data_IF_410187168450
#
_entry.id   IF_410187168450
#
_cell.length_a   1.000
_cell.length_b   1.000
_cell.length_c   1.000
_cell.angle_alpha   90.00
_cell.angle_beta   90.00
_cell.angle_gamma   90.00
#
_symmetry.space_group_name_H-M   'P 1'
#
loop_
_entity.id
_entity.type
_entity.pdbx_description
1 polymer ?
#
# COMPACT_ATOMS: atom_id res chain seq x y z
N UNK A 1 6.25 10.91 -9.90
CA UNK A 1 6.20 10.65 -8.85
C UNK A 1 5.55 9.29 -8.70
N UNK A 2 5.86 8.35 -7.28
CA UNK A 2 5.00 7.17 -6.93
C UNK A 2 5.56 7.52 -5.28
N UNK A 3 3.72 7.29 -4.36
CA UNK A 3 4.45 6.72 -3.37
C UNK A 3 3.46 5.47 -3.27
N UNK A 4 4.70 4.59 -2.34
CA UNK A 4 3.87 3.49 -2.22
C UNK A 4 3.69 3.01 -0.62
N UNK A 5 2.58 2.63 -0.56
CA UNK A 5 1.69 2.57 1.10
C UNK A 5 1.64 0.97 1.24
N UNK A 6 2.07 0.22 1.73
CA UNK A 6 2.18 -0.64 2.17
C UNK A 6 1.77 -1.45 3.36
N UNK A 7 0.45 -1.95 3.58
CA UNK A 7 -0.12 -2.23 4.86
C UNK A 7 0.61 -3.98 5.23
N UNK A 8 1.06 -3.63 6.80
CA UNK A 8 1.42 -4.69 7.07
C UNK A 8 0.61 -4.95 8.73
N UNK A 9 -0.34 -4.93 8.44
CA UNK A 9 -1.31 -5.47 9.31
C UNK A 9 -1.50 -7.11 9.44
N UNK A 10 -2.46 -7.70 10.79
CA UNK A 10 -2.30 -9.07 11.15
C UNK A 10 -2.38 -10.35 10.32
N UNK A 11 -2.99 -10.11 9.24
CA UNK A 11 -3.36 -10.73 7.97
C UNK A 11 -2.12 -11.09 7.49
N UNK A 12 -0.89 -10.56 7.50
CA UNK A 12 0.69 -10.75 7.57
C UNK A 12 0.76 -12.61 7.99
N UNK A 13 0.18 -12.48 9.09
CA UNK A 13 0.60 -14.06 10.04
C UNK A 13 0.59 -15.59 9.54
N UNK A 14 -1.04 -15.20 7.83
CA UNK A 14 -1.57 -16.14 7.59
C UNK A 14 -0.35 -16.71 6.73
N UNK A 15 -0.66 -18.19 6.32
CA UNK A 15 0.71 -19.27 5.63
C UNK A 15 -0.16 -19.55 4.39
N UNK A 16 0.70 -19.48 3.42
CA UNK A 16 0.35 -20.28 2.07
C UNK A 16 1.34 -20.67 1.21
N UNK A 17 0.93 -22.03 0.88
CA UNK A 17 1.55 -22.94 0.59
C UNK A 17 3.44 -23.10 1.76
N UNK A 18 3.18 -23.42 2.76
CA UNK A 18 4.40 -23.25 4.14
C UNK A 18 5.10 -22.06 3.47
N UNK A 19 4.12 -21.04 2.71
CA UNK A 19 4.98 -19.54 3.29
C UNK A 19 4.31 -18.25 3.96
N UNK A 20 5.03 -17.85 4.84
CA UNK A 20 4.08 -16.65 5.46
C UNK A 20 3.61 -15.65 4.32
N UNK A 21 2.30 -14.60 4.31
CA UNK A 21 2.33 -13.88 3.65
C UNK A 21 3.04 -12.54 3.39
N UNK A 22 3.68 -12.11 4.88
CA UNK A 22 4.40 -11.27 4.88
C UNK A 22 6.02 -11.71 3.85
N UNK A 23 6.54 -12.65 4.37
CA UNK A 23 7.92 -13.09 3.19
C UNK A 23 7.61 -13.25 1.58
N UNK A 24 6.17 -13.45 1.02
CA UNK A 24 6.01 -13.13 0.15
C UNK A 24 5.99 -11.52 -0.52
N UNK A 25 5.42 -11.04 0.19
CA UNK A 25 4.84 -9.66 0.00
C UNK A 25 6.38 -8.45 0.43
N UNK A 26 7.14 -9.12 1.00
CA UNK A 26 8.60 -8.64 1.40
C UNK A 26 9.63 -8.70 0.03
N UNK A 27 9.28 -9.82 -0.78
CA UNK A 27 9.57 -10.29 -1.86
C UNK A 27 9.33 -9.23 -3.24
N UNK A 28 7.73 -9.31 -3.04
CA UNK A 28 7.06 -8.40 -4.07
C UNK A 28 7.79 -6.82 -3.73
N UNK A 29 7.91 -6.33 -2.92
CA UNK A 29 7.79 -5.00 -2.51
C UNK A 29 9.71 -4.58 -2.42
N UNK A 30 10.39 -6.00 -2.39
CA UNK A 30 12.17 -5.80 -2.82
C UNK A 30 12.00 -5.51 -4.23
N UNK A 31 11.23 -6.54 -5.02
CA UNK A 31 11.59 -6.23 -6.77
C UNK A 31 10.99 -5.04 -7.18
N UNK A 32 9.74 -4.85 -6.44
CA UNK A 32 9.11 -3.48 -7.31
C UNK A 32 9.78 -2.38 -7.06
N UNK A 33 10.43 -1.83 -6.03
CA UNK A 33 11.58 -0.82 -5.22
C UNK A 33 12.59 -1.11 -6.07
N UNK A 34 13.03 -2.20 -6.85
CA UNK A 34 14.06 -2.60 -7.90
C UNK A 34 13.95 -1.85 -9.17
N UNK A 35 12.49 -2.51 -9.17
CA UNK A 35 12.40 -1.73 -10.79
C UNK A 35 11.75 -0.19 -10.79
N UNK A 36 11.35 0.36 -9.42
CA UNK A 36 10.97 1.32 -9.74
C UNK A 36 12.72 2.46 -9.63
N UNK A 37 13.71 2.09 -8.98
CA UNK A 37 15.09 2.09 -8.99
C UNK A 37 15.64 2.30 -9.93
N UNK A 38 15.23 1.35 -11.51
CA UNK A 38 15.75 1.20 -12.06
C UNK A 38 15.43 1.95 -13.77
N UNK A 39 14.24 2.37 -13.20
CA UNK A 39 13.52 2.89 -14.05
C UNK A 39 13.78 4.61 -13.76
N UNK A 40 14.27 4.82 -12.69
CA UNK A 40 14.42 6.07 -12.34
C UNK A 40 13.29 7.00 -12.01
N UNK A 41 12.32 6.56 -11.26
CA UNK A 41 11.36 7.19 -10.76
C UNK A 41 11.09 8.01 -9.38
N UNK A 42 11.01 8.77 -9.20
CA UNK A 42 11.13 9.83 -7.88
C UNK A 42 10.12 9.10 -7.48
N UNK A 43 10.46 8.04 -6.30
CA UNK A 43 9.36 7.25 -5.54
C UNK A 43 9.64 7.05 -3.76
N UNK A 44 9.07 6.51 -3.39
CA UNK A 44 8.88 6.59 -1.77
C UNK A 44 8.17 4.79 -1.28
N UNK A 45 8.41 4.60 -0.18
CA UNK A 45 7.65 3.21 -0.01
C UNK A 45 7.79 4.04 1.79
N UNK A 46 6.51 3.47 2.47
CA UNK A 46 6.09 3.44 3.90
C UNK A 46 5.40 2.12 3.80
N UNK A 47 5.72 1.42 5.34
CA UNK A 47 4.74 0.32 5.62
C UNK A 47 4.26 1.43 6.64
N UNK A 48 3.09 0.94 6.73
CA UNK A 48 1.54 1.21 8.15
C UNK A 48 0.75 0.34 9.17
N UNK A 49 0.96 0.76 10.10
CA UNK A 49 0.11 -0.42 10.97
C UNK A 49 -0.26 0.47 12.10
N UNK A 50 -1.26 0.37 12.81
CA UNK A 50 -1.92 1.00 14.15
C UNK A 50 -2.71 0.59 14.97
N UNK A 51 -2.46 1.23 16.19
CA UNK A 51 -2.58 0.24 17.81
C UNK A 51 -3.83 1.61 18.03
N UNK A 52 -4.77 0.45 18.15
CA UNK A 52 -6.14 1.01 18.66
C UNK A 52 -6.77 2.42 17.63
N UNK A 53 -7.74 3.11 18.06
CA UNK A 53 -8.06 4.10 17.43
C UNK A 53 -6.72 5.79 17.38
N UNK A 54 -6.35 5.64 18.25
CA UNK A 54 -5.12 7.02 18.74
C UNK A 54 -4.15 6.87 18.03
N UNK A 55 -3.48 5.52 17.52
CA UNK A 55 -1.98 5.71 16.83
C UNK A 55 -1.61 4.93 15.54
N UNK A 56 -1.73 5.87 14.59
CA UNK A 56 -0.84 5.32 13.32
C UNK A 56 0.47 5.54 13.03
N UNK A 57 0.69 4.47 12.94
CA UNK A 57 2.29 3.77 12.83
C UNK A 57 2.94 4.14 11.25
N UNK A 58 3.34 5.21 10.77
CA UNK A 58 4.13 5.29 9.37
C UNK A 58 5.72 4.94 9.48
N UNK A 59 6.09 3.67 9.06
CA UNK A 59 7.35 3.30 9.37
C UNK A 59 8.00 3.72 7.36
N UNK A 60 8.57 4.55 7.30
CA UNK A 60 9.33 4.77 5.86
C UNK A 60 10.63 3.93 5.90
N UNK A 61 10.13 2.90 5.05
CA UNK A 61 11.30 1.86 4.62
C UNK A 61 11.93 2.51 3.12
N UNK A 62 11.48 3.56 2.74
CA UNK A 62 12.15 4.56 1.58
C UNK A 62 11.69 6.08 1.62
N UNK A 63 12.53 6.90 1.78
CA UNK A 63 11.76 8.51 1.42
C UNK A 63 11.89 9.27 0.23
N UNK A 64 11.09 9.96 -0.30
CA UNK A 64 11.83 10.58 -2.02
C UNK A 64 13.19 10.94 -2.07
N UNK A 65 14.02 11.46 -0.99
CA UNK A 65 15.15 12.19 -1.09
C UNK A 65 16.10 11.14 -0.81
N UNK A 66 15.78 9.83 -0.51
CA UNK A 66 16.23 8.89 -0.20
C UNK A 66 16.88 8.12 -1.21
N UNK A 67 18.79 7.53 -1.50
CA UNK A 67 18.86 6.53 -2.43
C UNK A 67 18.55 5.54 -2.26
N UNK A 68 18.12 4.25 -3.56
CA UNK A 68 17.75 3.47 -2.95
C UNK A 68 18.80 2.50 -2.69
N UNK A 69 18.98 1.39 -1.95
CA UNK A 69 20.33 0.62 -1.53
C UNK A 69 19.73 -0.03 -0.64
N UNK A 70 21.09 -1.08 0.07
CA UNK A 70 21.36 -1.99 1.10
C UNK A 70 20.47 -1.54 2.01
N UNK A 71 20.14 -0.31 2.43
CA UNK A 71 19.82 0.16 3.90
C UNK A 71 18.32 0.16 3.08
N UNK A 72 17.26 0.38 2.58
CA UNK A 72 16.18 -0.23 1.94
C UNK A 72 15.93 -1.41 1.70
N UNK A 73 16.95 -2.20 1.20
CA UNK A 73 16.33 -3.66 1.22
C UNK A 73 16.16 -4.25 2.73
N UNK A 74 16.95 -4.07 3.92
CA UNK A 74 17.18 -4.48 4.84
C UNK A 74 15.82 -4.05 5.69
N UNK A 75 15.22 -2.88 5.24
CA UNK A 75 14.39 -2.03 5.94
C UNK A 75 12.89 -2.95 5.66
N UNK A 76 12.74 -3.29 4.24
CA UNK A 76 12.24 -4.07 3.69
C UNK A 76 12.01 -5.34 4.37
N UNK A 77 12.90 -6.04 4.41
CA UNK A 77 13.07 -7.15 5.11
C UNK A 77 13.21 -7.85 6.27
N UNK A 78 13.15 -6.41 7.05
CA UNK A 78 12.74 -6.48 8.64
C UNK A 78 11.00 -6.05 8.90
N UNK A 79 10.56 -5.51 7.91
CA UNK A 79 9.00 -5.92 8.01
C UNK A 79 8.46 -6.79 8.65
N UNK A 80 7.92 -6.61 10.26
CA UNK A 80 7.02 -6.97 11.04
C UNK A 80 5.48 -7.40 10.83
N UNK A 81 4.63 -7.99 10.78
CA UNK A 81 3.38 -8.53 11.26
C UNK A 81 3.13 -7.05 11.69
N UNK A 82 2.29 -5.93 11.93
CA UNK A 82 2.08 -5.22 12.86
C UNK A 82 0.19 -5.30 13.23
N UNK A 83 -0.15 -4.19 14.25
CA UNK A 83 -1.90 -4.79 14.96
C UNK A 83 -2.78 -3.69 13.53
N UNK A 84 -3.78 -3.06 13.88
CA UNK A 84 -4.75 -2.58 13.00
C UNK A 84 -4.01 -1.85 11.65
N UNK A 85 -5.82 -1.70 11.03
CA UNK A 85 -5.60 -1.08 9.89
C UNK A 85 -6.37 0.87 9.74
N UNK A 86 -5.44 1.73 10.02
CA UNK A 86 -6.33 2.99 9.84
C UNK A 86 -5.43 3.29 8.50
N UNK A 87 -6.17 2.86 7.38
CA UNK A 87 -6.02 2.92 5.86
C UNK A 87 -5.90 4.43 5.48
N UNK A 88 -7.08 5.10 5.54
CA UNK A 88 -7.74 6.78 5.67
C UNK A 88 -6.22 7.58 6.45
N UNK A 89 -6.06 7.73 7.81
CA UNK A 89 -5.14 8.53 7.57
C UNK A 89 -3.78 8.08 7.57
N UNK A 90 -3.05 6.60 7.42
CA UNK A 90 -1.89 6.53 6.48
C UNK A 90 -1.85 7.15 4.98
N UNK A 91 -3.10 7.12 4.05
CA UNK A 91 -3.57 8.03 2.54
C UNK A 91 -3.31 9.42 2.83
N UNK A 92 -3.69 10.23 3.74
CA UNK A 92 -4.03 11.08 4.20
C UNK A 92 -2.34 11.69 3.88
N UNK A 93 -1.39 11.12 5.08
CA UNK A 93 -0.48 11.55 5.62
C UNK A 93 0.68 11.19 4.41
N UNK A 94 0.55 10.32 3.83
CA UNK A 94 1.70 10.00 2.53
C UNK A 94 1.13 10.99 1.05
N UNK A 95 -0.29 11.01 0.79
CA UNK A 95 -0.63 12.36 0.12
C UNK A 95 -0.65 13.50 0.19
N UNK A 96 -0.22 14.08 1.63
CA UNK A 96 1.02 15.45 1.67
C UNK A 96 2.33 15.22 1.25
N UNK A 97 2.79 14.70 1.81
CA UNK A 97 4.28 14.07 0.96
C UNK A 97 4.57 13.91 -0.42
N UNK A 98 3.08 13.05 -1.05
CA UNK A 98 3.57 13.42 -2.72
C UNK A 98 3.21 14.19 -3.01
N UNK A 99 1.97 15.31 -2.89
CA UNK A 99 2.05 16.45 -3.17
C UNK A 99 2.87 17.31 -3.19
N UNK A 100 4.00 17.08 -1.78
CA UNK A 100 5.28 18.29 -1.95
C UNK A 100 5.66 18.13 -3.30
N UNK A 101 5.84 17.10 -3.80
CA UNK A 101 7.04 16.56 -5.14
C UNK A 101 6.11 17.49 -6.38
N UNK A 102 7.65 17.78 -7.22
CA UNK A 102 7.20 18.39 -8.74
C UNK A 102 6.75 17.82 -9.78
N UNK A 103 6.43 16.39 -9.85
CA UNK A 103 6.02 15.61 -11.21
C UNK A 103 4.46 16.13 -10.93
N UNK A 104 4.60 16.29 -12.70
CA UNK A 104 3.37 16.08 -13.26
C UNK A 104 2.15 14.93 -12.80
N UNK A 105 2.77 13.29 -13.12
CA UNK A 105 2.07 12.38 -12.61
C UNK A 105 2.68 12.06 -11.39
N UNK A 106 1.75 12.24 -10.30
CA UNK A 106 1.93 11.68 -9.37
C UNK A 106 0.58 10.44 -8.63
N UNK A 107 1.53 9.07 -8.48
CA UNK A 107 0.38 8.18 -8.15
C UNK A 107 1.01 7.71 -6.36
N UNK A 108 -0.41 7.50 -5.64
CA UNK A 108 -0.55 6.66 -4.73
C UNK A 108 -1.09 5.50 -5.06
N UNK A 109 -0.08 3.86 -4.91
CA UNK A 109 0.04 2.74 -4.78
C UNK A 109 -0.40 2.38 -3.51
N UNK A 110 -1.61 2.25 -3.24
CA UNK A 110 -1.76 1.40 -1.74
C UNK A 110 -1.75 -0.24 -2.03
N UNK A 111 -1.57 -0.92 -1.33
CA UNK A 111 -0.82 -2.65 -1.48
C UNK A 111 -1.12 -3.02 0.03
N UNK A 112 -2.12 -4.01 0.09
CA UNK A 112 -2.77 -4.48 1.50
C UNK A 112 -3.30 -5.92 1.60
N UNK A 113 -2.93 -7.04 2.02
CA UNK A 113 -3.67 -7.89 2.21
C UNK A 113 -4.58 -8.35 2.61
N UNK A 114 -5.57 -7.39 3.06
CA UNK A 114 -6.93 -7.86 3.81
C UNK A 114 -7.92 -6.80 4.26
N UNK A 115 -9.08 -6.68 4.18
CA UNK A 115 -10.17 -6.02 5.04
C UNK A 115 -9.98 -5.55 5.95
N UNK A 116 -10.20 -3.87 6.11
CA UNK A 116 -9.85 -3.31 7.68
C UNK A 116 -10.78 -4.15 8.59
N UNK A 117 -10.19 -4.75 9.03
CA UNK A 117 -10.59 -6.23 10.19
C UNK A 117 -10.13 -7.09 10.93
N UNK A 118 -9.84 -6.83 12.58
CA UNK A 118 -10.56 -7.71 13.37
C UNK A 118 -9.93 -7.23 14.48
N UNK A 119 -11.14 -6.45 15.13
CA UNK A 119 -11.32 -6.49 16.71
C UNK A 119 -11.57 -4.76 17.02
N UNK A 120 -12.55 -4.28 17.69
CA UNK A 120 -13.45 -3.22 17.56
C UNK A 120 -13.75 -2.38 16.62
N UNK A 121 -15.09 -2.10 16.81
CA UNK A 121 -16.32 -0.62 16.14
C UNK A 121 -15.82 0.22 15.01
N UNK A 122 -14.39 0.20 14.62
CA UNK A 122 -14.00 1.14 13.79
C UNK A 122 -13.88 0.90 12.26
N UNK A 123 -14.29 -1.11 12.08
CA UNK A 123 -14.19 -1.77 10.85
C UNK A 123 -15.41 -2.24 10.00
N UNK A 124 -16.81 -1.44 10.32
CA UNK A 124 -17.58 -1.71 9.02
C UNK A 124 -18.18 -0.55 8.19
N UNK A 125 -18.82 -0.44 7.69
CA UNK A 125 -18.89 0.92 6.80
C UNK A 125 -17.82 2.07 7.08
N UNK A 126 -17.89 2.50 8.20
CA UNK A 126 -17.15 3.62 8.78
C UNK A 126 -15.63 3.91 8.05
N UNK A 127 -14.64 2.45 8.54
CA UNK A 127 -13.27 2.41 7.92
C UNK A 127 -13.80 2.39 6.20
N UNK A 128 -14.56 1.80 5.69
CA UNK A 128 -14.50 1.65 4.22
C UNK A 128 -15.07 3.30 3.38
N UNK A 129 -15.43 3.88 4.59
CA UNK A 129 -15.84 5.60 4.32
C UNK A 129 -14.71 6.36 4.24
N UNK A 130 -14.10 6.07 5.84
CA UNK A 130 -13.27 7.24 6.02
C UNK A 130 -12.16 6.71 5.10
N UNK A 131 -11.58 5.36 4.52
CA UNK A 131 -10.63 5.69 3.32
C UNK A 131 -11.16 5.67 2.36
N UNK A 132 -12.50 5.71 1.22
CA UNK A 132 -12.83 6.28 1.14
C UNK A 132 -12.70 8.17 0.53
N UNK A 133 -13.09 8.41 1.64
CA UNK A 133 -12.94 9.97 1.86
C UNK A 133 -11.69 10.12 1.82
N UNK A 134 -10.42 9.51 2.13
CA UNK A 134 -8.79 9.80 2.12
C UNK A 134 -8.70 9.83 0.36
N UNK A 135 -9.38 8.72 -0.15
CA UNK A 135 -8.86 8.46 -1.59
C UNK A 135 -9.89 9.77 -2.35
N UNK A 136 -10.68 10.45 -2.02
CA UNK A 136 -11.36 11.58 -3.02
C UNK A 136 -10.65 12.68 -2.70
N UNK A 137 -10.18 12.75 -1.14
CA UNK A 137 -9.37 14.10 -1.04
C UNK A 137 -7.82 13.86 -1.75
N UNK A 138 -7.50 13.13 -1.86
CA UNK A 138 -6.31 12.77 -2.47
C UNK A 138 -6.17 12.99 -4.47
N UNK A 139 -7.29 12.44 -4.61
CA UNK A 139 -7.02 12.68 -5.84
C UNK A 139 -8.24 14.10 -6.50
N UNK A 140 -8.52 15.02 -5.78
CA UNK A 140 -9.25 16.21 -5.58
C UNK A 140 -7.64 17.12 -5.34
N UNK A 141 -6.86 16.83 -4.95
CA UNK A 141 -5.46 17.25 -4.66
C UNK A 141 -4.50 16.67 -6.20
N UNK A 142 -4.68 16.04 -7.17
CA UNK A 142 -4.58 15.75 -8.41
C UNK A 142 -3.90 14.57 -8.68
N UNK A 143 -3.85 13.99 -7.44
CA UNK A 143 -3.43 12.44 -7.00
C UNK A 143 -3.94 11.25 -7.73
N UNK A 144 -3.31 10.46 -8.67
CA UNK A 144 -3.65 9.04 -9.25
C UNK A 144 -3.83 8.67 -7.71
N UNK A 145 -4.98 7.96 -7.56
CA UNK A 145 -4.87 6.57 -6.50
C UNK A 145 -5.13 5.44 -6.92
N UNK A 146 -4.58 4.06 -6.48
CA UNK A 146 -4.85 3.02 -6.89
C UNK A 146 -4.35 1.57 -5.90
N UNK A 147 -5.33 1.31 -5.88
CA UNK A 147 -5.75 -0.07 -4.52
C UNK A 147 -5.25 -1.21 -5.55
N UNK A 148 -4.30 -2.45 -4.53
CA UNK A 148 -3.98 -3.64 -5.21
C UNK A 148 -4.11 -4.12 -3.47
N UNK A 149 -4.99 -5.83 -3.82
CA UNK A 149 -5.09 -6.46 -2.68
C UNK A 149 -4.87 -7.85 -2.95
N UNK A 150 -4.85 -8.81 -2.20
CA UNK A 150 -4.82 -10.06 -2.04
C UNK A 150 -6.17 -10.97 -1.18
N UNK A 151 -6.87 -10.09 -0.93
CA UNK A 151 -8.12 -10.19 -0.47
C UNK A 151 -9.09 -10.75 -0.89
N UNK A 152 -9.73 -12.30 -1.04
CA UNK A 152 -10.53 -12.17 -2.08
C UNK A 152 -12.15 -11.72 -1.99
N UNK A 153 -12.63 -11.56 -0.59
CA UNK A 153 -13.85 -10.55 -0.68
C UNK A 153 -13.96 -8.95 -0.71
N UNK A 154 -12.20 -8.41 -1.09
CA UNK A 154 -11.99 -7.44 -1.70
C UNK A 154 -13.35 -6.37 -2.65
N UNK A 155 -14.22 -7.61 -3.35
CA UNK A 155 -14.76 -6.97 -4.11
C UNK A 155 -15.75 -6.70 -4.02
N UNK A 156 -16.60 -6.79 -2.36
CA UNK A 156 -17.30 -6.05 -1.74
C UNK A 156 -17.17 -4.90 -1.54
N UNK A 157 -15.71 -4.07 -0.97
CA UNK A 157 -15.98 -3.10 -0.57
C UNK A 157 -15.04 -2.21 -1.39
N UNK A 158 -13.41 -2.89 -2.07
CA UNK A 158 -12.88 -2.16 -2.60
C UNK A 158 -13.20 -1.15 -3.86
N UNK A 159 -14.36 -1.58 -4.73
CA UNK A 159 -14.85 -0.48 -5.75
C UNK A 159 -15.53 0.58 -5.05
N UNK A 160 -15.81 0.29 -3.80
CA UNK A 160 -16.25 1.45 -3.46
C UNK A 160 -15.29 2.27 -2.74
N UNK A 161 -14.20 2.08 -2.18
CA UNK A 161 -13.25 2.94 -1.85
C UNK A 161 -12.21 3.70 -2.86
N UNK A 162 -12.08 2.57 -3.84
CA UNK A 162 -11.14 3.34 -5.18
C UNK A 162 -11.98 3.64 -6.40
N UNK A 163 -13.07 2.96 -6.60
CA UNK A 163 -13.91 3.31 -7.82
C UNK A 163 -13.56 2.24 -8.87
N UNK A 164 -14.46 2.46 -9.83
CA UNK A 164 -14.11 1.54 -10.87
C UNK A 164 -12.58 1.69 -11.83
N UNK A 165 -12.04 0.85 -12.05
CA UNK A 165 -10.91 0.64 -12.73
C UNK A 165 -9.51 1.28 -11.73
N UNK A 166 -9.79 1.40 -10.62
CA UNK A 166 -8.65 2.04 -9.62
C UNK A 166 -8.06 0.96 -9.02
N UNK A 167 -8.16 -0.31 -8.82
CA UNK A 167 -7.98 -1.06 -8.23
C UNK A 167 -7.42 -2.74 -9.08
N UNK A 168 -6.60 -3.16 -8.29
CA UNK A 168 -6.39 -4.56 -8.52
C UNK A 168 -6.80 -5.97 -7.51
N UNK A 169 -7.38 -7.11 -7.85
CA UNK A 169 -7.87 -8.17 -6.66
C UNK A 169 -7.13 -8.82 -6.97
N UNK A 170 -5.87 -9.31 -6.51
CA UNK A 170 -4.98 -10.77 -7.22
C UNK A 170 -5.28 -11.71 -6.45
N UNK A 171 -5.81 -12.94 -6.86
CA UNK A 171 -6.44 -14.38 -6.33
C UNK A 171 -5.74 -14.72 -5.61
N UNK A 172 -4.48 -14.60 -5.41
CA UNK A 172 -3.12 -15.51 -4.90
C UNK A 172 -2.29 -14.95 -4.22
N UNK A 173 -1.53 -14.89 -3.14
CA UNK A 173 -0.54 -14.18 -2.62
C UNK A 173 1.05 -14.24 -3.33
N UNK A 174 0.82 -15.49 -3.85
CA UNK A 174 2.25 -15.47 -4.58
C UNK A 174 2.30 -14.93 -6.24
N UNK A 175 1.00 -14.99 -6.43
CA UNK A 175 1.33 -13.57 -7.19
C UNK A 175 1.48 -12.36 -7.38
N UNK A 176 1.64 -12.00 -6.40
CA UNK A 176 1.98 -10.36 -5.83
C UNK A 176 3.56 -10.12 -6.76
N UNK A 177 4.28 -11.13 -6.32
CA UNK A 177 5.62 -10.99 -6.87
C UNK A 177 5.40 -10.31 -8.52
N UNK A 178 4.64 -11.32 -9.18
CA UNK A 178 4.46 -11.33 -10.56
C UNK A 178 3.87 -10.03 -11.40
N UNK A 179 2.66 -10.24 -10.48
CA UNK A 179 1.67 -9.17 -10.65
C UNK A 179 2.31 -7.71 -10.30
N UNK A 180 2.54 -7.20 -9.44
CA UNK A 180 2.63 -5.62 -9.26
C UNK A 180 3.85 -4.99 -10.07
N UNK A 181 5.14 -5.80 -10.44
CA UNK A 181 5.93 -5.20 -11.93
C UNK A 181 4.89 -4.56 -12.42
N UNK A 182 3.67 -5.58 -13.57
CA UNK A 182 2.88 -5.85 -14.56
C UNK A 182 1.89 -4.34 -14.40
N UNK A 183 1.05 -4.26 -13.51
CA UNK A 183 0.50 -3.44 -12.87
C UNK A 183 0.85 -2.22 -12.93
N UNK A 184 1.93 -2.16 -12.54
CA UNK A 184 2.87 -0.51 -12.32
C UNK A 184 3.10 -0.30 -13.58
N UNK A 185 3.47 -0.66 -14.66
CA UNK A 185 4.04 -0.77 -16.21
C UNK A 185 2.82 0.05 -16.84
N UNK A 186 1.51 -0.41 -16.37
CA UNK A 186 0.43 0.11 -16.99
C UNK A 186 -0.33 1.00 -16.41
N UNK A 187 0.05 1.74 -15.25
CA UNK A 187 -0.28 2.89 -14.56
C UNK A 187 0.36 3.56 -15.04
N UNK A 188 1.81 3.95 -15.61
CA UNK A 188 2.43 5.00 -15.50
C UNK A 188 2.65 5.09 -17.10
N UNK A 189 1.97 4.34 -18.08
CA UNK A 189 1.60 4.20 -19.24
C UNK A 189 0.42 5.32 -19.64
#
# INVERSE_FOLDING_TARGET
AVAVLFDTSRSTETWVENRQVIDIAREALTAFAEGLAAVGDDYAIYAFSSVRRDKVFMNALKRFDERHGPKVRRRIAALKPGFYTRMGAAIRHLSKLLNERPNGRRLLLVITDGKPNDLDHYEGRYGVEDTRRAVIEARRAGLSVFGVTIDDKARDYFPRIFGRNAYAIISHPARLTRALPKLYRHLVT
#
